data_IF_443202914509
#
_entry.id   IF_443202914509
#
_cell.length_a   1.000
_cell.length_b   1.000
_cell.length_c   1.000
_cell.angle_alpha   90.00
_cell.angle_beta   90.00
_cell.angle_gamma   90.00
#
_symmetry.space_group_name_H-M   'P 1'
#
loop_
_entity.id
_entity.type
_entity.pdbx_description
1 polymer ?
#
# COMPACT_ATOMS: atom_id res chain seq x y z
N UNK A 1 23.23 19.58 7.04
CA UNK A 1 23.56 18.60 6.19
C UNK A 1 22.92 18.02 5.07
N UNK A 2 23.15 17.64 4.13
CA UNK A 2 22.75 16.82 3.17
C UNK A 2 21.87 15.46 3.96
N UNK A 3 20.83 15.25 3.56
CA UNK A 3 19.71 14.03 3.98
C UNK A 3 19.44 13.61 2.69
N UNK A 4 18.91 11.94 3.28
CA UNK A 4 17.66 11.40 2.29
C UNK A 4 16.52 11.47 3.10
N UNK A 5 15.21 12.23 2.93
CA UNK A 5 14.06 11.90 2.92
C UNK A 5 13.40 10.46 2.46
N UNK A 6 12.91 9.17 2.79
CA UNK A 6 11.93 8.50 2.27
C UNK A 6 10.41 8.47 2.53
N UNK A 7 9.55 9.55 1.99
CA UNK A 7 8.67 9.94 2.54
C UNK A 7 7.20 9.30 1.81
N UNK A 8 6.22 8.71 3.15
CA UNK A 8 4.96 8.26 2.52
C UNK A 8 4.11 9.63 2.41
N UNK A 9 4.02 9.90 1.25
CA UNK A 9 3.00 10.99 1.32
C UNK A 9 1.30 10.70 1.72
N UNK A 10 1.06 9.41 1.99
CA UNK A 10 -0.47 9.00 1.95
C UNK A 10 -0.80 8.62 0.95
N UNK A 11 -2.28 8.26 0.80
CA UNK A 11 -3.28 7.89 0.19
C UNK A 11 -3.59 9.06 -1.43
N UNK A 12 -3.64 10.26 -1.29
CA UNK A 12 -3.73 10.96 -2.35
C UNK A 12 -4.27 12.17 -1.92
N UNK A 13 -4.95 12.08 -0.70
CA UNK A 13 -5.72 13.25 -0.35
C UNK A 13 -4.78 14.47 0.40
N UNK A 14 -4.49 15.85 0.25
CA UNK A 14 -3.82 16.61 0.41
C UNK A 14 -3.91 16.65 2.23
N UNK A 15 -5.59 16.35 2.65
CA UNK A 15 -5.74 16.40 4.10
C UNK A 15 -5.06 15.23 5.03
N UNK A 16 -4.64 13.99 4.15
CA UNK A 16 -3.77 12.80 4.55
C UNK A 16 -2.74 12.56 4.22
N UNK A 17 -1.65 13.83 3.69
CA UNK A 17 -0.55 14.16 3.93
C UNK A 17 -0.08 14.35 5.59
N UNK A 18 0.93 13.56 5.80
CA UNK A 18 1.04 13.78 7.26
C UNK A 18 1.60 15.86 7.30
N UNK A 19 2.06 16.46 8.42
CA UNK A 19 2.82 17.21 8.55
C UNK A 19 4.66 17.03 8.68
N UNK A 20 4.91 15.99 9.16
CA UNK A 20 6.19 15.38 9.30
C UNK A 20 6.36 15.17 7.98
N UNK A 21 5.49 14.67 6.83
CA UNK A 21 5.95 14.29 5.04
C UNK A 21 5.90 15.81 4.37
N UNK A 22 5.28 17.00 4.97
CA UNK A 22 5.03 18.05 4.17
C UNK A 22 6.39 18.88 4.72
N UNK A 23 6.78 18.74 6.10
CA UNK A 23 8.35 19.54 6.33
C UNK A 23 9.33 18.76 5.47
N UNK A 24 9.17 17.26 5.37
CA UNK A 24 10.31 16.84 5.15
C UNK A 24 10.45 17.26 3.03
N UNK A 25 9.33 17.25 2.60
CA UNK A 25 9.74 18.10 1.31
C UNK A 25 9.66 19.51 1.07
N UNK A 26 9.25 20.03 2.26
CA UNK A 26 9.48 21.59 2.10
C UNK A 26 11.73 21.87 2.27
N UNK A 27 12.08 20.92 3.28
CA UNK A 27 13.07 21.04 3.69
C UNK A 27 14.01 20.45 1.91
N UNK A 28 13.54 19.47 1.17
CA UNK A 28 14.27 19.12 0.04
C UNK A 28 15.03 19.76 -0.84
N UNK A 29 15.99 19.72 -1.59
CA UNK A 29 16.48 20.39 -2.51
C UNK A 29 15.50 19.89 -3.79
N UNK A 30 15.50 18.86 -4.09
CA UNK A 30 14.93 17.56 -4.84
C UNK A 30 14.20 16.77 -4.27
N UNK A 31 12.90 16.08 -5.35
CA UNK A 31 11.72 15.49 -4.59
C UNK A 31 11.58 14.66 -6.24
N UNK A 32 11.89 13.34 -5.95
CA UNK A 32 11.68 12.25 -6.61
C UNK A 32 10.75 11.16 -6.32
N UNK A 33 10.16 10.87 -7.86
CA UNK A 33 9.28 10.18 -7.38
C UNK A 33 8.70 9.32 -8.75
N UNK A 34 7.38 8.01 -8.44
CA UNK A 34 7.05 7.90 -9.66
C UNK A 34 5.90 9.24 -10.46
N UNK A 35 6.01 9.35 -11.39
CA UNK A 35 5.20 10.25 -11.79
C UNK A 35 3.57 10.81 -11.42
N UNK A 36 2.93 10.06 -11.19
CA UNK A 36 1.79 9.83 -10.83
C UNK A 36 1.42 10.45 -9.54
N UNK A 37 2.45 9.82 -9.00
CA UNK A 37 2.69 10.20 -7.34
C UNK A 37 3.31 11.54 -7.03
N UNK A 38 3.79 12.26 -8.15
CA UNK A 38 4.60 13.52 -7.91
C UNK A 38 3.57 14.50 -8.24
N UNK A 39 2.41 14.50 -9.14
CA UNK A 39 1.02 14.90 -9.32
C UNK A 39 0.14 15.00 -8.46
N UNK A 40 0.28 13.98 -7.19
CA UNK A 40 -0.95 13.84 -6.35
C UNK A 40 -0.17 14.79 -5.16
N UNK A 41 0.97 15.00 -5.47
CA UNK A 41 1.47 15.83 -4.23
C UNK A 41 1.82 17.66 -4.93
N UNK A 42 1.70 17.61 -5.94
CA UNK A 42 2.18 19.27 -6.75
C UNK A 42 1.39 20.51 -6.21
N UNK A 43 0.22 20.29 -6.04
CA UNK A 43 0.09 21.44 -4.76
C UNK A 43 0.32 21.78 -3.42
N UNK A 44 1.04 20.85 -3.03
CA UNK A 44 1.55 20.50 -1.61
C UNK A 44 2.77 21.48 -1.67
N UNK A 45 3.70 21.47 -2.97
CA UNK A 45 5.13 21.53 -2.78
C UNK A 45 4.96 22.53 -4.37
N UNK A 46 5.47 23.73 -3.70
CA UNK A 46 6.04 24.67 -4.39
C UNK A 46 7.82 25.23 -4.54
N UNK A 47 7.65 25.48 -5.79
CA UNK A 47 9.56 25.99 -6.23
C UNK A 47 10.40 24.86 -5.65
N UNK A 48 10.14 23.54 -5.86
CA UNK A 48 10.85 22.32 -5.41
C UNK A 48 11.55 21.93 -7.01
N UNK A 49 12.78 21.57 -6.95
CA UNK A 49 12.85 20.42 -8.39
C UNK A 49 12.66 19.17 -8.14
N UNK A 50 11.43 19.02 -8.99
CA UNK A 50 10.80 17.69 -9.31
C UNK A 50 11.77 16.98 -10.50
N UNK A 51 11.71 15.57 -9.94
CA UNK A 51 11.99 14.65 -10.74
C UNK A 51 11.74 13.57 -11.00
N UNK A 52 10.94 12.96 -11.96
CA UNK A 52 9.48 11.95 -12.01
C UNK A 52 10.51 11.09 -13.27
N UNK A 53 9.93 9.71 -13.24
CA UNK A 53 10.36 8.75 -13.88
C UNK A 53 8.78 7.52 -13.67
N UNK A 54 8.94 6.46 -14.52
CA UNK A 54 8.10 5.80 -14.64
C UNK A 54 8.30 4.47 -13.60
N UNK A 55 7.36 3.54 -13.23
CA UNK A 55 7.17 3.02 -11.75
C UNK A 55 8.34 1.59 -12.04
N UNK A 56 8.76 1.42 -13.05
CA UNK A 56 9.51 0.23 -13.12
C UNK A 56 11.58 0.96 -13.53
N UNK A 57 11.62 1.93 -12.44
CA UNK A 57 13.07 2.63 -12.76
C UNK A 57 13.10 2.88 -11.06
N UNK A 58 12.48 1.75 -10.36
CA UNK A 58 12.54 2.21 -8.61
C UNK A 58 14.20 1.91 -8.21
N UNK A 59 15.27 1.29 -8.85
CA UNK A 59 16.30 1.22 -8.20
C UNK A 59 17.19 2.34 -8.73
N UNK A 60 16.81 2.14 -10.04
CA UNK A 60 17.95 3.77 -10.92
C UNK A 60 17.36 5.42 -9.82
N UNK A 61 16.30 5.33 -9.54
CA UNK A 61 15.66 6.36 -8.68
C UNK A 61 16.26 6.53 -7.54
N UNK A 62 16.54 5.10 -6.76
CA UNK A 62 17.22 4.81 -5.37
C UNK A 62 18.72 5.14 -5.71
N UNK A 63 19.30 4.95 -6.64
CA UNK A 63 20.52 4.92 -6.73
C UNK A 63 20.90 6.57 -7.42
N UNK A 64 20.07 7.16 -7.72
CA UNK A 64 20.16 9.12 -8.15
C UNK A 64 19.64 9.76 -6.82
N UNK A 65 19.45 9.26 -6.32
CA UNK A 65 18.75 10.13 -4.86
C UNK A 65 19.99 10.10 -3.94
N UNK A 66 20.81 8.95 -4.15
CA UNK A 66 21.98 8.86 -3.03
C UNK A 66 22.92 9.24 -3.78
N UNK A 67 23.32 9.26 -4.79
CA UNK A 67 24.10 10.14 -5.59
C UNK A 67 23.99 11.65 -5.33
N UNK A 68 22.79 12.52 -5.07
CA UNK A 68 22.35 13.42 -4.97
C UNK A 68 23.03 13.89 -3.43
N UNK A 69 22.82 13.25 -2.46
CA UNK A 69 23.18 13.51 -1.10
C UNK A 69 24.47 13.60 -1.13
N UNK A 70 25.08 12.52 -1.99
CA UNK A 70 26.54 12.47 -1.69
C UNK A 70 27.11 13.96 -2.31
N UNK A 71 26.62 14.12 -2.77
CA UNK A 71 26.83 15.22 -3.98
C UNK A 71 26.54 16.93 -2.89
N UNK A 72 26.25 16.77 -1.57
CA UNK A 72 25.82 17.62 -0.76
C UNK A 72 24.10 18.15 -0.61
N UNK A 73 23.36 17.38 -1.40
CA UNK A 73 22.10 17.63 -1.84
C UNK A 73 21.17 16.98 -0.98
N UNK A 74 19.92 17.86 -0.43
CA UNK A 74 18.91 16.96 0.57
C UNK A 74 17.72 16.74 -0.70
N UNK A 75 17.73 15.20 -0.46
CA UNK A 75 16.34 14.71 -1.12
C UNK A 75 15.55 13.63 -0.62
N UNK A 76 14.52 14.00 -1.26
CA UNK A 76 13.15 12.96 -1.02
C UNK A 76 12.81 12.55 -2.01
N UNK A 77 12.83 10.98 -1.55
CA UNK A 77 11.95 9.95 -2.60
C UNK A 77 10.51 9.55 -1.71
N UNK A 78 9.48 9.96 -2.96
CA UNK A 78 8.17 10.13 -2.64
C UNK A 78 7.32 9.13 -2.62
N UNK A 79 6.64 7.88 -1.72
CA UNK A 79 5.72 6.72 -1.77
C UNK A 79 4.40 7.09 -1.77
N UNK A 80 3.69 6.77 -2.48
CA UNK A 80 2.20 7.10 -2.41
C UNK A 80 2.18 6.01 -1.31
N UNK A 81 0.84 6.21 -0.42
CA UNK A 81 0.82 5.51 1.13
C UNK A 81 1.65 5.52 2.00
N UNK A 82 2.54 4.32 2.45
CA UNK A 82 3.72 4.39 2.95
C UNK A 82 5.13 3.82 2.54
N UNK A 83 6.14 5.08 2.95
CA UNK A 83 7.44 4.63 2.38
C UNK A 83 7.91 3.33 2.90
N UNK A 84 7.60 2.48 3.93
CA UNK A 84 7.66 1.08 3.96
C UNK A 84 7.08 0.11 3.89
N UNK A 85 5.62 0.50 3.61
CA UNK A 85 5.07 -0.71 2.96
C UNK A 85 5.01 -0.61 1.96
N UNK A 86 5.89 -1.63 0.55
CA UNK A 86 5.49 -2.01 -0.21
C UNK A 86 6.30 -0.53 -0.93
N UNK A 87 6.88 0.48 -0.32
CA UNK A 87 7.47 1.36 -1.39
C UNK A 87 9.01 1.62 -1.65
N UNK A 88 9.63 2.43 -1.70
CA UNK A 88 10.55 3.20 -2.22
C UNK A 88 11.75 2.72 -0.87
N UNK A 89 11.38 3.05 0.62
CA UNK A 89 12.03 3.20 1.59
C UNK A 89 12.73 1.54 1.68
N UNK A 90 12.54 0.01 1.50
CA UNK A 90 13.39 -0.96 1.09
C UNK A 90 14.49 -0.92 0.35
N UNK A 91 14.09 -0.58 -0.74
CA UNK A 91 15.28 -0.31 -1.61
C UNK A 91 16.01 0.65 -1.97
N UNK A 92 15.97 1.70 -1.18
CA UNK A 92 17.12 2.27 -0.68
C UNK A 92 17.84 2.36 0.24
N UNK A 93 17.06 1.53 1.33
CA UNK A 93 17.89 0.57 2.67
C UNK A 93 19.00 -0.41 2.13
N UNK A 94 18.23 -0.87 1.21
CA UNK A 94 18.88 -2.19 0.74
C UNK A 94 20.37 -1.42 0.21
N UNK A 95 20.59 -0.65 -1.24
CA UNK A 95 21.22 0.01 -1.82
C UNK A 95 22.57 0.41 -0.35
N UNK A 96 21.65 1.15 0.38
CA UNK A 96 22.89 1.56 1.36
C UNK A 96 23.40 0.72 2.18
N UNK A 97 22.82 -0.34 2.34
CA UNK A 97 23.85 -0.90 2.98
C UNK A 97 24.67 -2.14 2.28
N UNK A 98 24.10 -2.28 0.79
CA UNK A 98 25.31 -2.61 -0.06
C UNK A 98 26.69 -2.44 -0.27
N UNK A 99 26.40 -0.90 -0.12
CA UNK A 99 27.36 -0.27 -0.88
C UNK A 99 28.14 0.64 1.03
N UNK A 100 28.05 0.35 2.14
CA UNK A 100 28.55 1.12 2.73
C UNK A 100 28.08 2.32 3.00
N UNK A 101 27.11 3.28 2.50
CA UNK A 101 27.17 4.73 2.74
C UNK A 101 26.30 4.74 3.61
N UNK A 102 27.40 5.84 4.51
CA UNK A 102 27.11 7.01 5.56
C UNK A 102 26.52 8.00 5.19
N UNK A 103 24.72 7.97 4.93
CA UNK A 103 24.04 9.03 5.10
C UNK A 103 22.85 9.28 5.77
N UNK A 104 22.71 10.34 6.22
CA UNK A 104 21.97 10.93 7.09
C UNK A 104 20.65 10.92 6.23
N UNK A 105 19.46 9.77 7.01
CA UNK A 105 18.46 9.60 6.29
C UNK A 105 17.32 9.47 7.47
N UNK A 106 16.03 9.75 6.84
CA UNK A 106 14.82 9.60 7.70
C UNK A 106 13.54 9.06 6.87
N UNK A 107 12.92 7.93 7.63
CA UNK A 107 12.04 7.33 7.03
C UNK A 107 10.69 8.08 7.47
N UNK A 108 9.69 8.49 6.51
CA UNK A 108 8.70 9.66 6.91
C UNK A 108 7.32 8.62 7.17
N UNK A 109 6.37 8.16 7.87
CA UNK A 109 5.55 7.54 7.33
C UNK A 109 4.55 8.44 6.95
N UNK A 110 3.55 6.90 6.56
CA UNK A 110 2.06 7.67 5.04
C UNK A 110 1.17 6.86 5.85
N UNK A 111 -0.16 7.19 5.29
CA UNK A 111 -1.31 6.70 5.41
C UNK A 111 -1.14 5.59 4.40
N UNK A 112 -1.00 4.37 4.44
CA UNK A 112 -0.96 3.46 3.48
C UNK A 112 -2.21 3.12 3.02
N UNK A 113 -2.31 2.24 1.79
CA UNK A 113 -3.57 1.89 1.26
C UNK A 113 -4.49 0.98 2.21
N UNK A 114 -4.11 0.28 2.96
CA UNK A 114 -4.48 -0.79 4.04
C UNK A 114 -5.37 -0.04 4.93
N UNK A 115 -4.65 1.12 5.44
CA UNK A 115 -5.81 2.28 6.51
C UNK A 115 -6.44 2.85 5.24
N UNK A 116 -6.20 3.22 4.41
CA UNK A 116 -7.30 4.33 3.59
C UNK A 116 -8.65 3.66 3.58
N UNK A 117 -8.45 2.19 2.75
CA UNK A 117 -9.34 1.37 2.38
C UNK A 117 -10.16 0.91 3.46
N UNK A 118 -9.65 0.46 4.53
CA UNK A 118 -10.26 0.02 6.07
C UNK A 118 -11.41 1.23 6.35
N UNK A 119 -11.06 2.34 6.32
CA UNK A 119 -11.91 3.23 6.84
C UNK A 119 -12.91 3.62 5.67
N UNK A 120 -12.58 3.43 4.54
CA UNK A 120 -14.05 3.32 3.47
C UNK A 120 -14.97 2.38 3.58
N UNK A 121 -14.25 1.02 3.88
CA UNK A 121 -14.85 -0.44 4.08
C UNK A 121 -15.31 -0.38 5.46
N UNK A 122 -15.02 1.03 7.11
CA UNK A 122 -15.81 0.29 7.39
C UNK A 122 -14.58 -0.14 8.85
N UNK A 123 -14.86 -1.00 9.32
CA UNK A 123 -14.04 -1.72 10.65
C UNK A 123 -13.47 -3.15 10.53
N UNK A 124 -12.96 -3.27 9.33
CA UNK A 124 -12.33 -4.85 8.64
C UNK A 124 -11.51 -5.21 9.55
N UNK A 125 -10.43 -4.33 10.40
CA UNK A 125 -9.34 -4.77 10.98
C UNK A 125 -9.26 -4.43 12.15
N UNK A 126 -10.79 -5.17 12.59
CA UNK A 126 -10.68 -4.86 14.05
C UNK A 126 -10.09 -6.14 14.88
N UNK A 127 -9.78 -6.83 13.78
CA UNK A 127 -9.50 -8.37 14.68
C UNK A 127 -7.92 -8.71 14.19
N UNK A 128 -7.08 -9.29 13.92
CA UNK A 128 -5.96 -10.11 13.29
C UNK A 128 -6.12 -10.48 11.95
N UNK A 129 -4.79 -9.68 11.37
CA UNK A 129 -5.13 -9.48 9.89
C UNK A 129 -3.75 -9.65 9.42
N UNK A 130 -3.70 -9.57 8.04
CA UNK A 130 -2.46 -9.29 7.36
C UNK A 130 -2.28 -9.25 5.68
N UNK A 131 -1.01 -8.40 5.54
CA UNK A 131 -1.14 -7.48 4.42
C UNK A 131 -0.29 -8.55 3.66
N UNK A 132 -0.55 -8.87 2.19
CA UNK A 132 0.10 -9.62 0.62
C UNK A 132 0.12 -9.27 -0.20
N UNK A 133 1.09 -8.72 -0.95
CA UNK A 133 1.56 -8.17 -2.07
C UNK A 133 1.43 -9.66 -2.72
N UNK A 134 0.30 -9.47 -4.09
CA UNK A 134 0.47 -10.31 -5.49
C UNK A 134 1.55 -10.11 -6.18
N UNK A 135 2.27 -9.28 -6.39
CA UNK A 135 3.38 -8.94 -7.18
C UNK A 135 4.34 -9.97 -7.44
N UNK A 136 4.00 -10.56 -8.25
CA UNK A 136 5.46 -11.95 -8.31
C UNK A 136 6.73 -11.37 -9.35
N UNK A 137 6.65 -10.07 -9.60
CA UNK A 137 8.37 -9.23 -9.90
C UNK A 137 9.54 -9.88 -9.67
N UNK A 138 9.20 -9.59 -7.70
CA UNK A 138 10.45 -9.09 -6.80
C UNK A 138 10.32 -11.08 -6.33
N UNK A 139 9.11 -11.66 -5.90
CA UNK A 139 8.78 -12.62 -5.03
C UNK A 139 8.49 -13.83 -6.05
N UNK A 140 9.26 -15.30 -5.92
CA UNK A 140 8.28 -16.07 -6.94
C UNK A 140 7.45 -16.61 -6.36
N UNK A 141 5.87 -16.64 -7.30
CA UNK A 141 4.79 -16.93 -7.51
C UNK A 141 4.29 -18.52 -6.29
N UNK A 142 4.91 -19.16 -5.82
CA UNK A 142 5.06 -19.84 -4.82
C UNK A 142 5.08 -19.58 -3.66
N UNK A 143 5.91 -18.61 -2.89
CA UNK A 143 6.27 -17.95 -2.14
C UNK A 143 5.18 -16.57 -1.71
N UNK A 144 4.38 -16.69 -2.72
CA UNK A 144 3.16 -15.44 -2.62
C UNK A 144 2.02 -16.56 -2.02
N UNK A 145 2.06 -17.77 -2.95
CA UNK A 145 1.16 -18.53 -2.87
C UNK A 145 1.05 -19.53 -1.37
N UNK A 146 2.10 -19.43 -0.64
CA UNK A 146 2.14 -20.42 0.34
C UNK A 146 1.92 -19.40 1.67
N UNK A 147 1.92 -18.10 1.69
CA UNK A 147 1.67 -16.92 2.36
C UNK A 147 0.41 -16.72 2.03
N UNK A 148 -0.41 -16.36 0.88
CA UNK A 148 -1.78 -16.49 1.08
C UNK A 148 -2.68 -18.07 1.76
N UNK A 149 -1.76 -19.02 1.31
CA UNK A 149 -2.45 -20.40 1.96
C UNK A 149 -2.37 -19.93 3.46
N UNK A 150 -1.22 -19.64 3.56
CA UNK A 150 -1.12 -19.47 5.45
C UNK A 150 -2.16 -18.60 6.35
N UNK A 151 -2.44 -17.23 5.57
CA UNK A 151 -3.61 -16.35 5.63
C UNK A 151 -4.64 -17.02 5.92
N UNK A 152 -5.58 -18.15 5.03
CA UNK A 152 -6.70 -18.35 4.84
C UNK A 152 -6.92 -19.57 5.84
N UNK A 153 -5.59 -20.55 5.93
CA UNK A 153 -5.78 -21.45 7.17
C UNK A 153 -5.88 -20.51 8.73
N UNK A 154 -4.95 -19.61 9.01
CA UNK A 154 -4.85 -18.95 10.37
C UNK A 154 -6.31 -17.62 10.51
N UNK A 155 -7.55 -17.87 9.50
CA UNK A 155 -8.31 -16.89 9.45
C UNK A 155 -8.24 -15.55 9.40
N UNK A 156 -6.98 -15.33 9.13
CA UNK A 156 -6.42 -13.56 9.29
C UNK A 156 -7.61 -12.52 8.01
N UNK A 157 -7.90 -12.15 8.36
CA UNK A 157 -8.25 -10.87 7.46
C UNK A 157 -7.19 -10.06 6.65
N UNK A 158 -7.42 -10.23 5.66
CA UNK A 158 -6.19 -10.62 4.37
C UNK A 158 -5.69 -8.99 3.54
N UNK A 159 -5.33 -8.42 3.52
CA UNK A 159 -5.22 -6.80 2.58
C UNK A 159 -4.51 -7.41 1.54
N UNK A 160 -4.92 -7.68 0.38
CA UNK A 160 -3.87 -8.13 -0.94
C UNK A 160 -3.37 -6.85 -1.56
N UNK A 161 -2.22 -6.36 -1.82
CA UNK A 161 -2.02 -5.23 -2.11
C UNK A 161 -1.32 -5.62 -4.01
N UNK A 162 -1.66 -4.92 -4.77
CA UNK A 162 -1.02 -4.98 -6.40
C UNK A 162 -1.81 -6.66 -6.90
N UNK A 163 -3.39 -6.59 -6.66
CA UNK A 163 -4.19 -7.66 -7.28
C UNK A 163 -4.15 -8.18 -8.52
N UNK A 164 -3.89 -6.64 -9.55
CA UNK A 164 -3.92 -7.76 -10.72
C UNK A 164 -3.11 -6.36 -11.56
N UNK A 165 -2.21 -6.65 -12.63
CA UNK A 165 -1.96 -5.62 -13.20
C UNK A 165 -2.32 -5.89 -15.03
N UNK A 166 -1.51 -5.05 -16.04
CA UNK A 166 -2.66 -5.01 -17.51
C UNK A 166 -2.20 -6.93 -17.93
N UNK A 167 -0.78 -7.55 -17.28
CA UNK A 167 -0.23 -8.80 -17.82
C UNK A 167 -0.20 -10.08 -16.59
N UNK A 168 -0.78 -9.40 -15.68
CA UNK A 168 -0.82 -10.64 -14.31
C UNK A 168 -2.52 -10.53 -13.43
N UNK A 169 -3.34 -11.55 -13.87
CA UNK A 169 -4.23 -11.20 -13.57
C UNK A 169 -4.94 -12.90 -12.68
N UNK A 170 -4.09 -13.89 -12.80
CA UNK A 170 -3.90 -15.29 -12.53
C UNK A 170 -3.64 -15.52 -11.34
N UNK A 171 -2.90 -14.80 -10.38
CA UNK A 171 -2.42 -15.21 -9.40
C UNK A 171 -3.56 -14.60 -8.38
N UNK A 172 -4.67 -13.61 -8.76
CA UNK A 172 -5.67 -13.15 -7.79
C UNK A 172 -7.32 -14.08 -7.84
N UNK A 173 -7.08 -15.08 -9.13
CA UNK A 173 -7.96 -16.35 -9.55
C UNK A 173 -7.47 -17.00 -8.12
N UNK A 174 -6.38 -17.31 -8.20
CA UNK A 174 -5.46 -18.50 -7.22
C UNK A 174 -5.74 -18.31 -6.05
N UNK A 175 -5.38 -16.99 -5.76
CA UNK A 175 -5.95 -16.17 -4.18
C UNK A 175 -7.11 -16.64 -3.63
N UNK A 176 -8.16 -16.02 -4.88
CA UNK A 176 -9.63 -16.60 -4.14
C UNK A 176 -9.83 -18.22 -4.33
N UNK A 177 -9.83 -19.07 -5.08
CA UNK A 177 -9.61 -20.37 -5.12
C UNK A 177 -9.03 -20.91 -3.54
N UNK A 178 -7.44 -21.08 -3.10
CA UNK A 178 -7.13 -20.95 -1.96
C UNK A 178 -8.32 -20.61 -0.66
N UNK A 179 -8.35 -19.19 -0.59
CA UNK A 179 -9.28 -18.77 0.65
C UNK A 179 -10.64 -19.33 0.56
N UNK A 180 -11.27 -20.03 -0.79
CA UNK A 180 -12.93 -20.51 -0.71
C UNK A 180 -12.46 -21.89 -0.24
N UNK A 181 -11.34 -22.60 -0.07
CA UNK A 181 -11.04 -24.08 0.77
C UNK A 181 -11.15 -23.51 2.18
N UNK A 182 -11.26 -22.44 3.18
CA UNK A 182 -11.33 -22.04 4.43
C UNK A 182 -12.22 -21.54 4.81
N UNK A 183 -13.05 -20.48 3.76
CA UNK A 183 -13.88 -19.78 4.03
C UNK A 183 -15.10 -19.96 3.53
N UNK A 184 -16.25 -19.62 3.99
CA UNK A 184 -17.86 -19.49 2.94
C UNK A 184 -17.18 -18.74 1.60
N UNK A 185 -18.45 -19.23 0.94
CA UNK A 185 -18.51 -17.76 -0.42
C UNK A 185 -19.04 -16.76 -0.15
N UNK A 186 -19.13 -16.35 0.51
CA UNK A 186 -20.35 -15.70 0.61
C UNK A 186 -19.44 -14.39 1.88
N UNK A 187 -18.63 -15.03 2.90
CA UNK A 187 -17.36 -13.59 3.13
C UNK A 187 -17.31 -12.49 2.21
N UNK A 188 -17.62 -11.52 3.27
CA UNK A 188 -17.39 -10.22 2.71
C UNK A 188 -15.86 -10.14 2.05
N UNK A 189 -15.73 -9.28 0.78
CA UNK A 189 -14.64 -9.14 -0.08
C UNK A 189 -14.50 -7.45 -0.31
N UNK A 190 -14.13 -6.55 0.30
CA UNK A 190 -13.86 -5.37 -0.04
C UNK A 190 -12.67 -5.03 -1.19
N UNK A 191 -13.28 -4.24 -2.13
CA UNK A 191 -12.61 -3.21 -2.87
C UNK A 191 -12.75 -1.93 -3.43
N UNK A 192 -11.58 -1.83 -2.85
CA UNK A 192 -11.13 0.05 -3.20
C UNK A 192 -10.40 0.50 -4.37
N UNK A 193 -10.68 0.97 -5.06
CA UNK A 193 -9.70 1.41 -5.89
C UNK A 193 -9.56 2.92 -5.60
N UNK A 194 -8.49 3.43 -6.41
CA UNK A 194 -7.81 5.36 -6.11
C UNK A 194 -8.78 5.76 -4.60
N UNK A 195 -8.58 5.27 -3.36
CA UNK A 195 -8.65 5.11 -2.25
C UNK A 195 -8.30 6.76 -2.13
N UNK A 196 -8.78 7.98 -1.37
CA UNK A 196 -9.17 9.24 -1.60
C UNK A 196 -8.53 9.99 -2.27
N UNK A 197 -8.66 10.01 -4.05
CA UNK A 197 -8.16 10.04 -5.14
C UNK A 197 -9.78 10.50 -5.74
N UNK A 198 -9.14 11.49 -7.09
CA UNK A 198 -10.82 11.34 -8.10
C UNK A 198 -10.71 9.98 -8.53
N UNK A 199 -12.14 9.71 -8.93
CA UNK A 199 -12.18 8.74 -9.58
C UNK A 199 -12.22 7.10 -8.53
N UNK A 200 -12.43 7.80 -7.14
CA UNK A 200 -12.81 6.74 -5.92
C UNK A 200 -13.59 5.96 -6.01
N UNK A 201 -13.61 4.52 -5.88
CA UNK A 201 -14.63 3.51 -6.09
C UNK A 201 -14.47 2.63 -4.84
N UNK A 202 -15.69 2.72 -4.07
CA UNK A 202 -15.58 1.48 -3.33
C UNK A 202 -16.86 0.47 -3.05
N UNK A 203 -16.20 -0.61 -3.32
CA UNK A 203 -17.53 -2.00 -3.43
C UNK A 203 -17.13 -2.92 -2.73
N UNK A 204 -18.03 -3.85 -2.30
CA UNK A 204 -18.32 -4.97 -1.03
C UNK A 204 -19.20 -5.89 -1.56
N UNK A 205 -18.15 -6.93 -2.18
CA UNK A 205 -18.46 -8.17 -2.77
C UNK A 205 -18.87 -9.21 -1.86
N UNK A 206 -19.08 -10.37 -2.73
CA UNK A 206 -18.28 -11.91 -1.84
C UNK A 206 -17.17 -12.64 -2.39
N UNK A 207 -16.69 -13.45 -1.46
CA UNK A 207 -15.57 -14.13 -1.80
C UNK A 207 -15.74 -15.12 -3.32
N UNK A 208 -16.80 -15.18 -3.66
CA UNK A 208 -17.03 -15.80 -4.57
C UNK A 208 -17.39 -14.72 -5.93
N UNK A 209 -17.45 -13.76 -5.82
CA UNK A 209 -18.35 -12.19 -7.18
C UNK A 209 -17.10 -11.54 -7.26
N UNK A 210 -16.36 -11.23 -6.08
CA UNK A 210 -15.53 -9.83 -5.94
C UNK A 210 -14.46 -10.00 -7.44
N UNK A 211 -14.45 -10.88 -8.39
CA UNK A 211 -13.49 -10.94 -9.50
C UNK A 211 -14.29 -10.23 -10.66
N UNK A 212 -15.86 -10.37 -10.33
CA UNK A 212 -16.44 -9.78 -11.51
C UNK A 212 -16.72 -8.36 -11.37
N UNK A 213 -15.86 -7.22 -10.26
CA UNK A 213 -15.18 -5.96 -9.94
C UNK A 213 -14.50 -5.55 -10.77
N UNK A 214 -14.37 -4.58 -11.87
CA UNK A 214 -12.97 -4.09 -12.36
C UNK A 214 -12.11 -3.45 -11.68
N UNK A 215 -10.59 -4.47 -11.25
CA UNK A 215 -9.42 -3.96 -10.68
C UNK A 215 -8.45 -3.63 -11.71
N UNK A 216 -7.36 -2.45 -11.00
CA UNK A 216 -6.17 -2.00 -11.68
C UNK A 216 -5.07 -2.00 -10.32
N UNK A 217 -4.10 -1.52 -11.04
CA UNK A 217 -2.78 -1.61 -10.00
C UNK A 217 -2.92 -0.08 -8.87
N UNK A 218 -3.89 0.28 -8.72
CA UNK A 218 -4.55 1.17 -8.01
C UNK A 218 -6.27 0.89 -6.78
N UNK A 219 -5.55 -0.60 -7.18
CA UNK A 219 -6.61 -1.49 -6.16
C UNK A 219 -6.19 -2.19 -5.16
N UNK A 220 -7.09 -2.19 -4.30
CA UNK A 220 -6.58 -2.81 -3.36
C UNK A 220 -7.72 -3.96 -2.13
N UNK A 221 -7.68 -5.07 -2.34
CA UNK A 221 -8.92 -6.07 -2.04
C UNK A 221 -8.52 -6.33 -0.79
N UNK A 222 -9.52 -6.55 0.21
CA UNK A 222 -9.56 -7.09 1.27
C UNK A 222 -10.37 -7.76 1.76
N UNK A 223 -10.21 -9.11 2.00
CA UNK A 223 -10.74 -10.13 2.25
C UNK A 223 -11.02 -10.61 3.55
N UNK A 224 -12.28 -10.31 4.01
CA UNK A 224 -12.88 -10.95 5.33
C UNK A 224 -12.20 -11.95 5.93
N UNK A 225 -12.28 -12.50 7.33
CA UNK A 225 -12.13 -13.72 7.90
C UNK A 225 -13.67 -14.57 8.10
N UNK A 226 -13.34 -15.54 8.48
CA UNK A 226 -14.83 -16.13 9.12
C UNK A 226 -15.85 -15.60 10.16
N UNK A 227 -15.84 -14.73 10.91
CA UNK A 227 -16.79 -13.71 11.33
C UNK A 227 -16.59 -11.81 10.96
N UNK A 228 -16.17 -12.20 9.73
CA UNK A 228 -16.72 -10.67 9.00
C UNK A 228 -17.87 -10.61 8.35
N UNK A 229 -18.91 -9.89 8.16
CA UNK A 229 -20.12 -9.76 7.69
C UNK A 229 -20.33 -8.21 7.67
N UNK A 230 -21.29 -7.90 6.82
CA UNK A 230 -21.85 -6.71 5.98
C UNK A 230 -22.57 -6.59 7.12
N UNK A 231 -22.51 -4.86 7.39
CA UNK A 231 -23.98 -4.05 7.94
C UNK A 231 -23.88 -2.96 7.11
N UNK A 232 -25.18 -3.40 6.22
CA UNK A 232 -25.48 -1.49 5.32
C UNK A 232 -24.58 -1.58 3.97
N UNK A 233 -23.75 -0.40 4.24
CA UNK A 233 -22.76 -0.45 3.51
C UNK A 233 -21.33 -0.55 4.09
N UNK A 234 -21.22 -1.29 5.17
CA UNK A 234 -19.86 -1.31 5.95
C UNK A 234 -19.07 -3.11 6.34
N UNK A 235 -17.95 -3.02 5.81
CA UNK A 235 -17.45 -5.02 6.73
C UNK A 235 -17.01 -4.44 7.97
N UNK A 236 -17.65 -5.44 8.78
CA UNK A 236 -17.39 -5.48 10.82
C UNK A 236 -16.70 -6.55 10.52
N UNK A 237 -15.15 -6.71 10.80
CA UNK A 237 -14.72 -7.98 11.86
C UNK A 237 -14.66 -8.10 13.08
N UNK A 238 -15.64 -8.36 13.66
CA UNK A 238 -15.93 -8.31 15.33
C UNK A 238 -14.50 -8.70 16.02
N UNK A 239 -14.70 -7.58 17.45
CA UNK A 239 -13.45 -8.12 18.07
C UNK A 239 -14.26 -9.17 19.59
N UNK A 240 -15.50 -9.28 19.39
CA UNK A 240 -15.81 -10.57 20.34
C UNK A 240 -16.32 -9.98 21.40
N UNK A 241 -16.71 -8.32 21.13
CA UNK A 241 -17.22 -7.87 22.57
C UNK A 241 -18.75 -8.45 23.02
N UNK A 242 -19.47 -8.76 21.72
CA UNK A 242 -20.82 -9.16 22.24
C UNK A 242 -20.40 -10.60 23.57
N UNK A 243 -19.60 -10.97 23.38
CA UNK A 243 -19.20 -12.35 23.96
C UNK A 243 -18.89 -11.66 25.62
N UNK A 244 -19.19 -10.56 25.91
CA UNK A 244 -18.27 -10.25 27.59
C UNK A 244 -19.52 -9.10 27.28
N UNK A 245 -19.94 -8.16 26.85
CA UNK A 245 -21.12 -7.20 26.62
C UNK A 245 -22.37 -7.34 26.08
N UNK A 246 -23.29 -6.89 26.48
CA UNK A 246 -24.25 -6.31 25.63
C UNK A 246 -24.58 -5.74 24.79
N UNK A 247 -24.59 -5.90 23.11
CA UNK A 247 -24.54 -5.28 22.18
C UNK A 247 -25.81 -4.30 21.79
#
# INVERSE_FOLDING_TARGET
>A
MPKLYLVGTGPGSHNLITPEAIKALENSDIIMGYEKYIELIRPAIRNKSLESGPVTEELERAKKAIEYVLAGRTVSIVSSGDSGIYGMAGIAMELMAAHDYDIDISIIPGITALNSAGSLLGVPFMNDFCSISLSDRLTPEEEIIKRVTAAADGDFVTALYNPVSSKRTELIKRTREIMMKYRDRNTPVGIVRNAYRDGQEVHISTLDKFLDIKMDMFTIVIIGNSMTYRYINYMITPRNYGNKYEL
#
